data_IF_420326047268
#
_entry.id   IF_420326047268
#
_cell.length_a   1.000
_cell.length_b   1.000
_cell.length_c   1.000
_cell.angle_alpha   90.00
_cell.angle_beta   90.00
_cell.angle_gamma   90.00
#
_symmetry.space_group_name_H-M   'P 1'
#
loop_
_entity.id
_entity.type
_entity.pdbx_description
1 polymer ?
#
# COMPACT_ATOMS: atom_id res chain seq x y z
N UNK A 1 68.39 -1.50 18.65
CA UNK A 1 67.97 -1.09 19.32
C UNK A 1 66.70 0.18 18.77
N UNK A 2 67.56 1.59 17.83
CA UNK A 2 67.31 2.60 17.19
C UNK A 2 65.54 2.12 16.54
N UNK A 3 65.33 0.94 15.71
CA UNK A 3 64.75 0.51 14.43
C UNK A 3 63.36 0.02 15.35
N UNK A 4 63.33 -0.85 16.35
CA UNK A 4 62.20 -1.15 16.82
C UNK A 4 61.51 -0.26 17.63
N UNK A 5 62.21 1.01 18.07
CA UNK A 5 61.18 2.50 18.69
C UNK A 5 60.52 3.12 17.62
N UNK A 6 61.04 3.30 16.46
CA UNK A 6 60.37 3.68 15.48
C UNK A 6 59.28 2.95 14.89
N UNK A 7 59.43 1.67 14.87
CA UNK A 7 58.12 0.81 14.27
C UNK A 7 56.95 0.96 15.02
N UNK A 8 57.50 0.81 16.51
CA UNK A 8 56.48 1.24 17.74
C UNK A 8 55.62 2.64 17.90
N UNK A 9 56.63 3.55 17.18
CA UNK A 9 55.90 5.22 16.96
C UNK A 9 55.15 5.35 16.01
N UNK A 10 55.54 4.53 14.57
CA UNK A 10 54.36 4.34 13.54
C UNK A 10 52.87 4.06 13.72
N UNK A 11 53.03 2.42 14.54
CA UNK A 11 51.53 1.98 14.70
C UNK A 11 50.80 2.56 15.54
N UNK A 12 51.63 3.46 16.96
CA UNK A 12 50.53 4.44 17.71
C UNK A 12 50.35 5.19 16.66
N UNK A 13 50.96 6.07 16.23
CA UNK A 13 50.62 7.57 15.25
C UNK A 13 49.64 6.72 14.50
N UNK A 14 49.56 5.22 13.60
CA UNK A 14 48.59 5.26 12.45
C UNK A 14 47.09 4.54 13.15
N UNK A 15 46.98 4.31 14.36
CA UNK A 15 45.75 3.51 14.96
C UNK A 15 45.32 4.90 15.52
N UNK A 16 46.11 5.84 16.13
CA UNK A 16 45.58 6.90 16.77
C UNK A 16 44.74 7.85 15.85
N UNK A 17 46.07 7.83 14.48
CA UNK A 17 45.18 8.84 13.23
C UNK A 17 43.97 8.12 12.29
N UNK A 18 43.72 6.91 12.57
CA UNK A 18 42.46 6.08 12.14
C UNK A 18 41.42 5.88 13.11
N UNK A 19 41.26 6.57 14.60
CA UNK A 19 40.60 6.42 15.44
C UNK A 19 39.76 7.85 15.10
N UNK A 20 40.63 8.72 14.81
CA UNK A 20 39.97 9.81 14.86
C UNK A 20 39.87 10.54 13.44
N UNK A 21 40.57 9.66 12.20
CA UNK A 21 39.73 9.80 10.74
C UNK A 21 38.64 9.15 10.65
N UNK A 22 38.50 8.40 11.77
CA UNK A 22 37.11 7.28 11.06
C UNK A 22 35.76 7.44 12.19
N UNK A 23 35.86 8.59 12.56
CA UNK A 23 34.71 8.98 13.66
C UNK A 23 33.90 9.98 12.43
N UNK A 24 32.66 8.94 11.74
CA UNK A 24 32.22 9.28 11.36
C UNK A 24 30.63 9.94 12.51
N UNK A 25 30.76 11.17 12.42
CA UNK A 25 29.66 11.64 13.22
C UNK A 25 28.39 10.99 12.77
N UNK A 26 27.57 9.69 13.43
CA UNK A 26 26.00 9.48 12.77
C UNK A 26 25.65 11.45 13.30
N UNK A 27 25.81 11.92 12.28
CA UNK A 27 24.30 13.08 12.63
C UNK A 27 23.24 12.69 12.52
N UNK A 28 22.33 12.88 13.60
CA UNK A 28 20.83 12.32 13.60
C UNK A 28 20.51 12.99 12.23
N UNK A 29 20.27 12.02 11.06
CA UNK A 29 19.23 12.65 9.91
C UNK A 29 17.91 13.10 10.49
N UNK A 30 17.52 13.96 10.77
CA UNK A 30 17.05 14.97 10.42
C UNK A 30 15.97 14.96 9.21
N UNK A 31 15.95 13.98 8.86
CA UNK A 31 14.86 13.98 7.62
C UNK A 31 14.06 14.68 8.05
N UNK A 32 13.98 15.88 7.34
CA UNK A 32 12.53 17.03 7.38
C UNK A 32 11.35 15.65 7.44
N UNK A 33 10.38 16.26 8.12
CA UNK A 33 9.04 16.09 7.65
C UNK A 33 8.63 16.26 6.64
N UNK A 34 8.96 15.28 5.64
CA UNK A 34 8.77 15.23 3.90
C UNK A 34 7.33 15.22 3.84
N UNK A 35 7.06 16.92 3.58
CA UNK A 35 5.53 17.20 3.50
C UNK A 35 5.08 16.14 3.31
N UNK A 36 3.98 15.80 4.56
CA UNK A 36 3.21 14.64 4.23
C UNK A 36 1.84 15.24 4.14
N UNK A 37 1.25 14.58 3.39
CA UNK A 37 0.01 15.49 2.82
C UNK A 37 -0.60 15.31 3.63
N UNK A 38 -1.09 16.67 4.18
CA UNK A 38 -2.31 15.83 5.88
C UNK A 38 -3.56 15.90 5.33
N UNK A 39 -4.51 14.98 5.66
CA UNK A 39 -5.74 14.76 5.39
C UNK A 39 -6.38 14.74 6.81
N UNK A 40 -6.46 15.95 7.66
CA UNK A 40 -7.41 15.16 8.87
C UNK A 40 -8.74 15.42 8.63
N UNK A 41 -9.40 14.32 9.63
CA UNK A 41 -10.18 13.87 9.94
C UNK A 41 -11.17 13.09 8.56
N UNK A 42 -10.08 12.67 7.38
CA UNK A 42 -10.42 12.01 6.58
C UNK A 42 -10.84 10.38 6.65
N UNK A 43 -11.82 9.84 6.22
CA UNK A 43 -12.37 8.29 6.73
C UNK A 43 -12.03 7.70 5.36
N UNK A 44 -10.90 6.31 6.29
CA UNK A 44 -10.19 5.04 5.27
C UNK A 44 -10.75 3.94 5.49
N UNK A 45 -11.98 3.42 4.34
CA UNK A 45 -12.08 2.12 4.70
C UNK A 45 -11.40 1.41 3.98
N UNK A 46 -10.24 0.11 4.77
CA UNK A 46 -9.35 -0.48 3.84
C UNK A 46 -9.91 -2.34 4.22
N UNK A 47 -10.24 -2.60 3.02
CA UNK A 47 -10.88 -4.10 2.72
C UNK A 47 -9.97 -4.80 2.47
N UNK A 48 -10.00 -5.76 3.85
CA UNK A 48 -8.67 -6.93 3.29
C UNK A 48 -8.99 -8.33 3.60
N UNK A 49 -8.90 -9.14 2.87
CA UNK A 49 -9.30 -10.64 3.12
C UNK A 49 -8.87 -11.48 4.16
N UNK A 50 -9.91 -12.35 4.97
CA UNK A 50 -9.91 -12.01 6.31
C UNK A 50 -8.71 -13.35 6.51
N UNK A 51 -8.35 -13.77 5.39
CA UNK A 51 -7.46 -14.80 5.34
C UNK A 51 -6.35 -14.67 4.41
N UNK A 52 -4.79 -14.62 4.23
CA UNK A 52 -4.18 -14.64 3.07
C UNK A 52 -4.06 -13.20 2.35
N UNK A 53 -4.43 -12.03 3.04
CA UNK A 53 -3.88 -10.54 2.73
C UNK A 53 -2.53 -10.61 2.29
N UNK A 54 -1.90 -9.67 1.12
CA UNK A 54 -0.33 -8.97 1.61
C UNK A 54 -0.07 -7.86 2.77
N UNK A 55 0.72 -8.20 3.55
CA UNK A 55 1.06 -7.59 4.72
C UNK A 55 1.85 -6.20 4.38
N UNK A 56 2.35 -6.15 3.77
CA UNK A 56 3.22 -5.01 3.10
C UNK A 56 2.37 -3.92 2.23
N UNK A 57 1.14 -4.37 1.03
CA UNK A 57 0.24 -3.73 0.95
C UNK A 57 -0.98 -3.13 1.66
N UNK A 58 -1.26 -3.57 3.02
CA UNK A 58 -1.78 -3.27 3.94
C UNK A 58 -1.53 -2.71 5.12
N UNK A 59 -0.19 -2.82 5.71
CA UNK A 59 0.57 -2.08 6.65
C UNK A 59 1.55 -1.06 6.54
N UNK A 60 1.69 -0.94 4.82
CA UNK A 60 2.92 0.51 4.97
C UNK A 60 1.45 1.78 4.40
N UNK A 61 0.62 1.23 3.60
CA UNK A 61 -0.33 2.24 3.47
C UNK A 61 -1.62 2.57 4.87
N UNK A 62 -1.85 1.60 5.49
CA UNK A 62 -2.19 1.94 7.41
C UNK A 62 -1.26 2.52 7.78
N UNK A 63 0.22 2.11 7.58
CA UNK A 63 0.73 3.47 8.83
C UNK A 63 1.09 5.09 7.67
N UNK A 64 1.01 5.38 6.76
CA UNK A 64 0.72 6.45 6.06
C UNK A 64 -0.36 7.11 5.88
N UNK A 65 -1.77 6.64 6.33
CA UNK A 65 -2.56 6.84 6.26
C UNK A 65 -2.69 7.69 8.14
N UNK A 66 -2.38 6.92 8.69
CA UNK A 66 -2.74 7.28 9.70
C UNK A 66 -1.50 8.35 10.40
N UNK A 67 -0.34 8.45 10.27
CA UNK A 67 0.73 9.09 10.29
C UNK A 67 0.38 10.87 9.19
N UNK A 68 -0.83 10.40 8.77
CA UNK A 68 -1.53 11.79 7.81
C UNK A 68 -2.62 12.09 8.27
N UNK A 69 -3.38 11.53 9.70
CA UNK A 69 -4.15 12.23 10.20
C UNK A 69 -5.40 11.35 10.09
N UNK A 70 -5.66 10.29 9.07
CA UNK A 70 -7.05 9.96 8.45
C UNK A 70 -7.51 9.10 9.66
N UNK A 71 -8.74 8.70 9.53
CA UNK A 71 -9.02 8.01 10.64
C UNK A 71 -9.35 6.16 9.73
N UNK A 72 -8.79 5.49 9.53
CA UNK A 72 -8.57 4.35 9.14
C UNK A 72 -9.58 3.41 9.78
N UNK A 73 -10.56 2.40 9.18
CA UNK A 73 -11.16 1.24 9.51
C UNK A 73 -11.01 0.07 8.54
N UNK A 74 -10.97 -0.97 9.52
CA UNK A 74 -10.73 -2.15 8.55
C UNK A 74 -11.70 -3.53 8.32
N UNK A 75 -12.15 -3.60 7.24
CA UNK A 75 -12.75 -4.00 6.71
C UNK A 75 -13.17 -5.65 5.92
N UNK A 76 -13.45 -7.04 6.44
CA UNK A 76 -13.58 -7.78 5.85
C UNK A 76 -14.72 -8.55 5.61
N UNK A 77 -14.65 -9.90 4.96
CA UNK A 77 -15.49 -10.57 4.51
C UNK A 77 -16.07 -11.30 6.17
N UNK A 78 -15.37 -11.42 6.87
CA UNK A 78 -15.41 -11.93 8.53
C UNK A 78 -15.08 -10.95 9.12
N UNK A 79 -15.75 -11.60 10.10
CA UNK A 79 -15.31 -10.66 12.04
C UNK A 79 -13.94 -11.31 12.80
N UNK A 80 -13.31 -11.04 13.44
CA UNK A 80 -12.06 -11.35 13.65
C UNK A 80 -11.20 -10.87 13.58
N UNK A 81 -9.74 -11.74 13.74
CA UNK A 81 -8.24 -11.37 13.48
C UNK A 81 -8.41 -12.09 11.56
N UNK A 82 -8.09 -11.48 11.13
CA UNK A 82 -7.54 -11.08 9.62
C UNK A 82 -5.72 -11.60 9.68
N UNK A 83 -5.70 -12.74 8.68
CA UNK A 83 -3.77 -12.76 8.61
C UNK A 83 -3.49 -12.58 7.19
N UNK A 84 -2.07 -12.16 7.78
CA UNK A 84 -1.50 -11.92 6.77
C UNK A 84 -0.44 -13.08 5.74
N UNK A 85 0.09 -12.87 4.81
CA UNK A 85 0.79 -14.17 4.19
C UNK A 85 2.58 -14.58 4.81
N UNK A 86 2.95 -13.01 5.34
CA UNK A 86 3.89 -13.38 6.13
C UNK A 86 3.84 -13.31 7.82
N UNK A 87 2.28 -13.58 8.26
CA UNK A 87 1.78 -13.61 9.30
C UNK A 87 1.47 -12.57 10.28
N UNK A 88 2.00 -11.07 9.42
CA UNK A 88 0.51 -10.48 9.93
C UNK A 88 -0.55 -10.38 10.55
N UNK A 89 -1.27 -9.78 11.69
CA UNK A 89 -2.50 -9.97 12.27
C UNK A 89 -3.41 -8.46 12.40
N UNK A 90 -4.46 -8.31 12.00
CA UNK A 90 -4.99 -6.81 12.21
C UNK A 90 -6.81 -7.42 12.30
N UNK A 91 -6.85 -6.76 13.35
CA UNK A 91 -8.44 -7.06 13.73
C UNK A 91 -9.73 -6.28 13.01
N UNK A 92 -10.50 -6.68 12.93
CA UNK A 92 -11.36 -6.46 11.90
C UNK A 92 -12.69 -5.83 12.62
N UNK A 93 -12.75 -4.60 11.90
CA UNK A 93 -13.63 -3.52 12.61
C UNK A 93 -15.07 -3.44 12.82
N UNK A 94 -15.30 -4.02 11.06
CA UNK A 94 -16.73 -4.16 10.40
C UNK A 94 -16.82 -5.30 9.30
N UNK A 95 -17.56 -5.67 9.09
CA UNK A 95 -18.03 -6.89 8.05
C UNK A 95 -18.19 -5.69 6.86
N UNK A 96 -17.89 -6.49 5.47
CA UNK A 96 -18.63 -5.89 4.01
C UNK A 96 -20.30 -4.59 4.12
N UNK A 97 -20.62 -6.48 5.20
CA UNK A 97 -22.46 -6.01 4.64
C UNK A 97 -22.59 -4.91 5.57
N UNK A 98 -21.49 -4.47 6.63
CA UNK A 98 -22.20 -3.48 7.55
C UNK A 98 -21.46 -1.81 7.12
N UNK A 99 -20.87 -1.92 5.99
CA UNK A 99 -19.80 -1.11 5.51
C UNK A 99 -21.14 0.05 4.57
N UNK A 100 -21.23 1.22 4.96
CA UNK A 100 -21.99 2.25 4.59
C UNK A 100 -20.78 3.14 3.72
N UNK A 101 -20.74 2.83 2.32
CA UNK A 101 -20.08 3.87 1.48
C UNK A 101 -19.85 5.51 1.85
N UNK A 102 -21.13 5.75 2.25
CA UNK A 102 -21.32 7.38 2.63
C UNK A 102 -20.30 8.33 3.48
N UNK A 103 -19.89 7.32 4.25
CA UNK A 103 -19.59 7.13 5.75
C UNK A 103 -17.79 7.63 5.57
N UNK A 104 -17.21 7.31 4.12
CA UNK A 104 -15.81 7.36 3.90
C UNK A 104 -15.61 8.61 3.02
N UNK A 105 -14.22 8.69 2.88
CA UNK A 105 -13.90 9.61 1.85
C UNK A 105 -12.81 8.84 0.97
N UNK A 106 -11.92 7.71 0.87
CA UNK A 106 -11.98 6.85 0.11
C UNK A 106 -12.20 5.22 0.78
N UNK A 107 -12.39 3.74 -0.41
CA UNK A 107 -12.23 2.47 -0.33
C UNK A 107 -10.93 2.35 -0.97
N UNK A 108 -10.42 1.50 -0.13
CA UNK A 108 -9.30 1.02 -0.35
C UNK A 108 -9.10 -0.59 -0.71
N UNK A 109 -9.02 -1.33 -1.80
CA UNK A 109 -9.25 -2.85 -1.51
C UNK A 109 -7.58 -3.14 -1.70
N UNK A 110 -7.38 -4.03 -0.64
CA UNK A 110 -5.91 -4.68 -0.44
C UNK A 110 -5.79 -5.87 -1.23
N UNK A 111 -4.50 -6.46 -2.04
CA UNK A 111 -4.65 -7.48 -2.49
C UNK A 111 -4.20 -8.73 -1.47
N UNK A 112 -3.14 -9.52 -1.78
CA UNK A 112 -2.98 -10.77 -2.11
C UNK A 112 -3.36 -12.45 -2.04
N UNK A 113 -2.79 -13.51 -2.13
CA UNK A 113 -3.79 -14.62 -2.66
C UNK A 113 -4.87 -14.77 -2.10
N UNK A 114 -5.41 -14.23 -1.11
CA UNK A 114 -6.85 -14.37 -0.48
C UNK A 114 -7.93 -13.51 -0.92
N UNK A 115 -7.45 -12.47 -1.56
CA UNK A 115 -8.26 -11.06 -2.04
C UNK A 115 -8.97 -12.34 -3.18
N UNK A 116 -9.06 -12.65 -4.15
CA UNK A 116 -10.02 -13.02 -4.93
C UNK A 116 -11.13 -14.35 -4.09
N UNK A 117 -10.36 -15.19 -3.37
CA UNK A 117 -11.23 -16.12 -2.41
C UNK A 117 -12.68 -15.49 -1.50
N UNK A 118 -11.81 -14.13 -0.94
CA UNK A 118 -12.78 -13.91 -0.08
C UNK A 118 -13.45 -12.26 -0.53
N UNK A 119 -12.94 -11.48 -1.46
CA UNK A 119 -13.62 -10.17 -1.98
C UNK A 119 -14.08 -10.28 -3.04
N UNK A 120 -13.63 -11.68 -3.87
CA UNK A 120 -14.46 -11.62 -5.07
C UNK A 120 -15.74 -11.88 -5.27
N UNK A 121 -16.61 -10.97 -4.70
CA UNK A 121 -17.98 -11.40 -4.71
C UNK A 121 -19.27 -10.26 -4.81
N UNK A 122 -20.20 -10.26 -4.82
CA UNK A 122 -21.64 -9.46 -5.15
C UNK A 122 -21.47 -8.31 -4.14
N UNK A 123 -21.08 -8.54 -3.09
CA UNK A 123 -20.96 -6.80 -1.91
C UNK A 123 -19.27 -6.25 -1.93
N UNK A 124 -18.37 -6.90 -2.19
CA UNK A 124 -17.37 -6.32 -2.41
C UNK A 124 -17.60 -5.34 -4.20
N UNK A 125 -18.21 -5.38 -5.18
CA UNK A 125 -19.15 -5.45 -6.32
C UNK A 125 -19.91 -4.09 -5.98
N UNK A 126 -20.63 -4.25 -5.27
CA UNK A 126 -22.10 -3.39 -4.97
C UNK A 126 -21.12 -2.03 -4.29
N UNK A 127 -20.19 -2.59 -3.47
CA UNK A 127 -19.06 -1.31 -2.72
C UNK A 127 -18.44 -0.44 -3.51
N UNK A 128 -17.50 -1.08 -4.88
CA UNK A 128 -16.74 -0.49 -5.71
C UNK A 128 -17.57 0.51 -6.15
N UNK A 129 -18.78 0.04 -6.93
CA UNK A 129 -19.85 0.50 -7.74
C UNK A 129 -20.20 1.90 -6.81
N UNK A 130 -20.93 1.78 -5.52
CA UNK A 130 -21.36 2.73 -4.61
C UNK A 130 -20.21 4.02 -4.52
N UNK A 131 -19.06 3.47 -4.52
CA UNK A 131 -17.80 4.58 -4.32
C UNK A 131 -17.59 5.13 -5.62
N UNK A 132 -18.23 4.61 -6.60
CA UNK A 132 -17.73 5.50 -7.90
C UNK A 132 -19.08 6.48 -7.91
N UNK A 133 -20.75 5.93 -7.51
CA UNK A 133 -21.97 6.86 -7.48
C UNK A 133 -21.60 7.92 -6.94
N UNK A 134 -21.39 8.24 -5.47
CA UNK A 134 -21.08 8.49 -4.28
C UNK A 134 -19.72 9.63 -4.62
N UNK A 135 -18.92 9.13 -5.88
CA UNK A 135 -17.53 10.11 -6.57
C UNK A 135 -16.69 10.06 -4.87
N UNK A 136 -16.81 8.99 -4.34
CA UNK A 136 -15.43 8.51 -3.08
C UNK A 136 -14.21 8.02 -4.29
N UNK A 137 -12.63 8.29 -3.57
CA UNK A 137 -11.72 7.61 -4.12
C UNK A 137 -12.18 6.04 -3.87
N UNK A 138 -11.66 5.37 -4.92
CA UNK A 138 -11.98 4.36 -4.94
C UNK A 138 -10.83 4.03 -5.10
N UNK A 139 -9.67 2.86 -4.41
CA UNK A 139 -8.68 2.51 -4.65
C UNK A 139 -8.66 0.92 -4.76
N UNK A 140 -7.55 0.23 -5.55
CA UNK A 140 -7.10 -1.44 -5.40
C UNK A 140 -5.71 -1.79 -5.73
N UNK A 141 -4.90 -2.51 -4.94
CA UNK A 141 -3.66 -2.58 -5.62
C UNK A 141 -3.43 -4.19 -5.37
N UNK A 142 -2.30 -4.43 -6.38
CA UNK A 142 -2.06 -6.11 -6.52
C UNK A 142 -2.72 -6.70 -7.30
N UNK A 143 -3.67 -7.98 -6.90
CA UNK A 143 -4.62 -9.01 -7.72
C UNK A 143 -6.09 -7.92 -7.72
N UNK A 144 -6.43 -7.08 -6.48
CA UNK A 144 -7.75 -6.58 -6.24
C UNK A 144 -8.21 -5.94 -7.21
N UNK A 145 -7.61 -4.79 -8.37
CA UNK A 145 -7.88 -4.03 -9.43
C UNK A 145 -8.75 -5.36 -9.90
N UNK A 146 -8.56 -6.76 -10.10
CA UNK A 146 -9.41 -7.63 -11.13
C UNK A 146 -11.14 -7.68 -10.40
N UNK A 147 -11.17 -7.31 -9.23
CA UNK A 147 -12.63 -6.92 -8.72
C UNK A 147 -13.19 -5.84 -9.01
N UNK A 148 -12.63 -5.07 -9.08
CA UNK A 148 -13.30 -3.42 -9.74
C UNK A 148 -13.18 -3.61 -10.71
N UNK A 149 -12.46 -4.49 -11.96
CA UNK A 149 -13.13 -4.60 -13.38
C UNK A 149 -13.89 -5.85 -13.39
N UNK A 150 -14.41 -6.72 -12.95
CA UNK A 150 -15.31 -7.39 -12.29
C UNK A 150 -16.42 -6.84 -12.16
N UNK A 151 -16.53 -5.74 -11.17
CA UNK A 151 -17.60 -5.06 -10.96
C UNK A 151 -18.46 -3.51 -11.66
N UNK A 152 -17.43 -3.93 -13.11
CA UNK A 152 -17.63 -2.85 -14.14
C UNK A 152 -16.98 -1.82 -14.04
N UNK A 153 -16.43 -1.19 -13.22
CA UNK A 153 -16.32 0.27 -12.63
C UNK A 153 -15.15 0.68 -13.43
N UNK A 154 -13.78 -0.20 -13.63
CA UNK A 154 -12.89 0.01 -14.69
C UNK A 154 -13.09 0.21 -16.10
N UNK A 155 -14.63 -0.04 -16.30
CA UNK A 155 -14.97 0.37 -17.90
C UNK A 155 -14.35 1.45 -18.51
N UNK A 156 -13.27 1.33 -19.75
CA UNK A 156 -12.92 2.61 -20.64
C UNK A 156 -12.03 3.45 -19.33
N UNK A 157 -11.75 3.05 -18.30
CA UNK A 157 -10.68 3.56 -17.46
C UNK A 157 -9.37 3.00 -17.48
N UNK A 158 -8.04 3.86 -17.37
CA UNK A 158 -6.49 3.59 -17.05
C UNK A 158 -6.64 2.70 -15.99
N UNK A 159 -6.01 1.43 -16.06
CA UNK A 159 -5.67 1.18 -14.64
C UNK A 159 -4.68 -0.14 -14.69
N UNK A 160 -4.01 -0.58 -13.90
CA UNK A 160 -2.87 -1.31 -13.47
C UNK A 160 -3.12 -2.58 -12.78
N UNK A 161 -2.19 -3.56 -12.74
CA UNK A 161 -3.18 -4.68 -11.97
C UNK A 161 -1.77 -5.61 -11.50
N UNK A 162 -1.30 -6.38 -10.74
CA UNK A 162 -0.34 -8.10 -10.23
C UNK A 162 -0.17 -8.51 -11.62
N UNK A 163 1.07 -8.72 -12.72
CA UNK A 163 0.99 -9.30 -13.52
C UNK A 163 2.25 -9.71 -14.02
N UNK A 164 2.66 -10.77 -13.86
CA UNK A 164 4.35 -11.07 -14.47
C UNK A 164 4.32 -11.95 -15.48
N UNK A 165 5.92 -12.56 -16.29
CA UNK A 165 5.94 -13.45 -17.79
C UNK A 165 4.77 -14.39 -17.38
N UNK A 166 4.68 -14.92 -16.07
CA UNK A 166 4.55 -16.14 -16.02
C UNK A 166 3.02 -16.30 -15.40
N UNK A 167 2.20 -15.36 -15.18
CA UNK A 167 0.83 -15.24 -14.91
C UNK A 167 0.73 -13.89 -15.04
N UNK A 168 -0.35 -13.54 -16.05
CA UNK A 168 -1.22 -12.53 -16.93
C UNK A 168 -3.17 -12.82 -16.68
N UNK A 169 -3.41 -13.52 -15.59
CA UNK A 169 -4.72 -13.84 -15.89
C UNK A 169 -5.29 -12.38 -15.44
N UNK A 170 -4.80 -11.84 -14.28
CA UNK A 170 -5.22 -10.75 -13.53
C UNK A 170 -5.39 -9.33 -14.83
N UNK A 171 -4.46 -9.37 -15.67
CA UNK A 171 -4.30 -8.84 -16.73
C UNK A 171 -5.34 -8.85 -17.59
N UNK A 172 -5.23 -9.98 -18.13
CA UNK A 172 -6.62 -10.41 -18.95
C UNK A 172 -8.09 -9.85 -18.28
N UNK A 173 -8.05 -10.27 -17.44
CA UNK A 173 -9.78 -10.01 -16.71
C UNK A 173 -9.91 -8.15 -16.30
N UNK A 174 -8.54 -7.44 -16.28
CA UNK A 174 -8.80 -6.25 -17.16
C UNK A 174 -9.42 -5.99 -17.84
N UNK A 175 -8.13 -6.55 -18.97
CA UNK A 175 -8.74 -6.13 -20.82
C UNK A 175 -10.21 -6.53 -21.09
N UNK A 176 -10.49 -7.98 -20.57
CA UNK A 176 -11.66 -8.53 -20.85
C UNK A 176 -13.04 -7.90 -20.46
N UNK A 177 -12.86 -7.44 -19.48
CA UNK A 177 -13.68 -5.99 -18.69
C UNK A 177 -14.34 -4.50 -19.27
N UNK A 178 -13.36 -4.28 -20.22
CA UNK A 178 -13.02 -3.08 -20.60
C UNK A 178 -11.94 -1.88 -19.82
N UNK A 179 -11.10 -2.73 -19.18
CA UNK A 179 -10.34 -1.38 -18.78
C UNK A 179 -9.08 -1.50 -19.51
N UNK A 180 -8.47 -0.47 -19.49
CA UNK A 180 -7.18 0.06 -20.63
C UNK A 180 -6.25 -0.07 -19.95
N UNK A 181 -5.33 -1.19 -19.68
CA UNK A 181 -4.24 -1.59 -19.10
C UNK A 181 -3.10 -0.81 -18.96
N UNK A 182 -2.55 -0.16 -17.79
CA UNK A 182 -1.05 0.32 -18.23
C UNK A 182 -0.22 -0.32 -17.08
N UNK A 183 0.89 -0.50 -17.43
CA UNK A 183 2.15 -0.93 -17.12
C UNK A 183 2.45 -0.29 -15.70
N UNK A 184 2.53 0.89 -15.52
CA UNK A 184 2.54 1.55 -14.33
C UNK A 184 2.37 1.50 -12.78
N UNK A 185 3.31 1.76 -12.07
CA UNK A 185 3.36 0.84 -10.96
C UNK A 185 1.92 1.36 -10.13
N UNK A 186 1.63 2.67 -10.40
CA UNK A 186 0.71 3.62 -9.88
C UNK A 186 -0.12 3.95 -11.15
N UNK A 187 -1.79 3.77 -11.40
CA UNK A 187 -2.35 4.40 -12.08
C UNK A 187 -3.32 5.48 -10.96
N UNK A 188 -3.74 6.34 -12.08
CA UNK A 188 -4.40 7.61 -11.47
C UNK A 188 -5.89 7.60 -13.16
N UNK A 189 -7.08 7.33 -12.76
CA UNK A 189 -7.76 7.57 -13.86
C UNK A 189 -9.27 8.26 -13.12
N UNK A 190 -9.34 9.90 -12.90
CA UNK A 190 -10.10 10.59 -12.04
C UNK A 190 -9.90 10.20 -10.68
N UNK A 191 -10.94 9.43 -9.83
CA UNK A 191 -11.11 9.32 -8.40
C UNK A 191 -10.66 7.68 -8.22
N UNK A 192 -10.58 7.15 -9.01
CA UNK A 192 -10.03 5.51 -9.05
C UNK A 192 -8.39 5.36 -9.43
N UNK A 193 -7.96 4.94 -8.22
CA UNK A 193 -6.48 4.73 -8.08
C UNK A 193 -5.97 2.69 -8.09
N UNK A 194 -4.91 2.45 -8.93
CA UNK A 194 -5.11 1.40 -9.18
C UNK A 194 -3.30 1.21 -9.06
N UNK A 195 -3.13 -0.30 -8.09
CA UNK A 195 -1.71 -0.63 -7.86
C UNK A 195 -0.92 -1.28 -8.43
N UNK A 196 -0.06 -1.79 -8.99
CA UNK A 196 0.73 -3.27 -9.62
C UNK A 196 0.91 -4.08 -8.82
N UNK A 197 1.76 -3.88 -7.32
CA UNK A 197 1.97 -4.56 -6.02
C UNK A 197 2.53 -4.36 -5.00
N UNK A 198 3.31 -5.15 -4.27
CA UNK A 198 4.02 -4.70 -2.66
C UNK A 198 4.61 -3.72 -2.91
N UNK A 199 5.36 -3.38 -4.02
CA UNK A 199 6.60 -2.52 -4.38
C UNK A 199 6.02 -1.18 -4.55
N UNK A 200 4.67 -1.04 -5.06
CA UNK A 200 3.72 -0.12 -4.87
C UNK A 200 3.37 0.63 -3.79
N UNK A 201 3.21 -0.12 -2.90
CA UNK A 201 2.21 0.48 -1.33
C UNK A 201 2.56 1.75 -1.25
N UNK A 202 3.78 2.53 -0.97
CA UNK A 202 4.33 3.66 -0.72
C UNK A 202 3.46 4.35 -1.31
N UNK A 203 3.81 4.54 -2.73
CA UNK A 203 3.47 5.10 -4.17
C UNK A 203 1.64 5.34 -4.10
N UNK A 204 1.32 4.13 -3.89
CA UNK A 204 -0.20 3.89 -3.98
C UNK A 204 -0.83 4.73 -2.40
N UNK A 205 -0.59 4.47 -1.38
CA UNK A 205 -0.59 5.62 -0.40
C UNK A 205 -0.58 7.01 -0.78
N UNK A 206 0.66 7.44 -1.18
CA UNK A 206 0.60 8.84 -1.13
C UNK A 206 -0.15 9.74 -1.86
N UNK A 207 -0.14 8.51 -3.36
CA UNK A 207 -1.41 8.73 -4.13
C UNK A 207 -3.20 9.40 -3.79
N UNK A 208 -3.14 8.21 -3.50
CA UNK A 208 -5.12 8.01 -1.84
C UNK A 208 -4.56 9.31 -1.49
N UNK A 209 -3.60 10.18 -0.38
CA UNK A 209 -3.40 10.68 0.18
C UNK A 209 -4.09 12.06 -0.64
N UNK A 210 -2.94 12.18 -1.77
CA UNK A 210 -3.07 13.00 -2.81
C UNK A 210 -3.96 14.08 -3.49
N UNK A 211 -5.23 12.64 -3.21
CA UNK A 211 -6.27 12.43 -4.33
C UNK A 211 -7.31 12.69 -2.85
N UNK A 212 -7.55 13.12 -1.89
CA UNK A 212 -8.06 12.95 -1.02
C UNK A 212 -7.87 14.91 -0.20
N UNK A 213 -7.15 15.61 -0.15
CA UNK A 213 -7.56 17.19 -1.01
C UNK A 213 -8.69 17.64 -1.10
#
# INVERSE_FOLDING_TARGET
MKIILIILIIILLGTGCYFLLFKHKEQPVSLNELNMTKVENKKIAMIVAFSDFRDEEYFVPRKIFDQSGAKVSVVSDKPGTAKGTEGGEVDIEMELNELNVKDFDAIVFIGGPGAINHLDNQLAYKIAQEAVEQNKILSAICISPSILAKAGVLRGKKATVWTSALNKEAQKVLEENGAIFQKDAVVQDGKIITANGPSAAKDFAEKILDALK
#
